data_IF_184191044328
#
_entry.id   IF_184191044328
#
_cell.length_a   1.000
_cell.length_b   1.000
_cell.length_c   1.000
_cell.angle_alpha   90.00
_cell.angle_beta   90.00
_cell.angle_gamma   90.00
#
_symmetry.space_group_name_H-M   'P 1'
#
loop_
_entity.id
_entity.type
_entity.pdbx_description
1 polymer ?
#
# COMPACT_ATOMS: atom_id res chain seq x y z
N UNK A 1 23.18 -24.09 -53.71
CA UNK A 1 24.17 -25.83 -54.11
C UNK A 1 24.19 -25.82 -52.62
N UNK A 2 23.54 -27.12 -52.13
CA UNK A 2 23.73 -28.37 -53.30
C UNK A 2 25.23 -28.84 -52.49
N UNK A 3 25.67 -30.88 -52.23
CA UNK A 3 24.43 -31.66 -51.84
C UNK A 3 24.73 -33.31 -51.55
N UNK A 4 24.67 -33.52 -50.68
CA UNK A 4 24.25 -34.82 -50.35
C UNK A 4 24.55 -35.60 -48.90
N UNK A 5 23.17 -36.63 -48.59
CA UNK A 5 23.38 -37.62 -49.17
C UNK A 5 24.54 -38.79 -48.81
N UNK A 6 24.33 -39.82 -47.93
CA UNK A 6 23.23 -40.68 -47.83
C UNK A 6 23.07 -41.52 -46.39
N UNK A 7 22.35 -42.29 -45.71
CA UNK A 7 20.90 -43.20 -45.96
C UNK A 7 21.45 -44.23 -46.43
N UNK A 8 21.22 -45.60 -45.63
CA UNK A 8 20.07 -46.27 -45.19
C UNK A 8 20.06 -47.33 -44.73
N UNK A 9 18.87 -47.78 -43.44
CA UNK A 9 18.44 -49.67 -42.92
C UNK A 9 19.36 -49.89 -41.72
N UNK A 10 18.73 -50.73 -41.05
CA UNK A 10 17.59 -51.10 -40.65
C UNK A 10 17.33 -51.98 -39.46
N UNK A 11 15.99 -51.96 -39.06
CA UNK A 11 15.43 -53.34 -38.50
C UNK A 11 14.92 -53.58 -36.83
N UNK A 12 14.20 -54.13 -36.52
CA UNK A 12 13.25 -54.60 -34.95
C UNK A 12 12.25 -55.90 -35.07
N UNK A 13 12.55 -56.46 -34.57
CA UNK A 13 11.74 -56.13 -32.98
C UNK A 13 11.96 -56.54 -31.80
N UNK A 14 11.56 -56.84 -30.31
CA UNK A 14 10.46 -56.28 -29.90
C UNK A 14 9.29 -56.96 -29.11
N UNK A 15 9.15 -57.07 -27.97
CA UNK A 15 7.85 -58.41 -27.27
C UNK A 15 7.77 -57.25 -25.95
N UNK A 16 6.58 -58.03 -25.26
CA UNK A 16 6.05 -57.45 -23.80
C UNK A 16 5.64 -58.94 -23.09
N UNK A 17 5.26 -57.83 -22.11
CA UNK A 17 4.16 -58.50 -20.67
C UNK A 17 5.37 -59.29 -19.88
N UNK A 18 4.82 -59.64 -18.67
CA UNK A 18 3.90 -59.39 -17.36
C UNK A 18 4.16 -59.40 -15.91
N UNK A 19 2.93 -59.58 -15.27
CA UNK A 19 3.02 -60.02 -13.82
C UNK A 19 3.52 -59.36 -12.50
N UNK A 20 3.83 -59.21 -11.57
CA UNK A 20 3.04 -59.80 -10.46
C UNK A 20 3.73 -60.64 -9.43
N UNK A 21 3.73 -61.01 -8.07
CA UNK A 21 2.42 -60.45 -7.27
C UNK A 21 3.08 -60.20 -6.02
N UNK A 22 2.18 -59.82 -4.70
CA UNK A 22 2.14 -60.01 -3.43
C UNK A 22 3.16 -60.00 -2.43
N UNK A 23 3.30 -59.44 -1.08
CA UNK A 23 2.11 -59.16 -0.08
C UNK A 23 3.08 -58.33 1.01
N UNK A 24 2.09 -58.11 1.94
CA UNK A 24 0.79 -58.12 2.80
C UNK A 24 0.04 -56.66 3.09
N UNK A 25 -0.45 -56.08 3.61
CA UNK A 25 -1.13 -56.69 4.78
C UNK A 25 -0.65 -56.77 6.38
N UNK A 26 -1.03 -56.23 8.02
CA UNK A 26 -3.10 -56.16 7.42
C UNK A 26 -3.21 -55.29 9.18
N UNK A 27 -3.80 -54.33 9.48
CA UNK A 27 -4.43 -54.07 10.59
C UNK A 27 -5.55 -52.55 10.21
N UNK A 28 -6.55 -52.60 10.31
CA UNK A 28 -7.39 -52.65 11.38
C UNK A 28 -7.53 -51.40 12.01
N UNK A 29 -8.84 -50.50 12.20
CA UNK A 29 -9.73 -49.33 12.95
C UNK A 29 -8.41 -47.84 13.55
N UNK A 30 -8.90 -47.46 13.01
CA UNK A 30 -9.81 -46.56 13.73
C UNK A 30 -10.75 -45.48 13.08
N UNK A 31 -12.14 -44.95 14.43
CA UNK A 31 -13.15 -44.10 13.70
C UNK A 31 -12.83 -42.45 13.98
N UNK A 32 -12.89 -41.79 13.23
CA UNK A 32 -12.60 -40.37 13.43
C UNK A 32 -13.44 -39.64 13.05
N UNK A 33 -14.92 -38.68 12.25
CA UNK A 33 -15.54 -37.82 11.89
C UNK A 33 -14.82 -36.70 11.47
N UNK A 34 -14.12 -36.11 10.32
CA UNK A 34 -13.46 -34.87 10.39
C UNK A 34 -14.95 -34.28 9.33
N UNK A 35 -15.74 -33.35 9.40
CA UNK A 35 -16.55 -32.98 8.43
C UNK A 35 -16.07 -31.77 7.93
N UNK A 36 -15.22 -31.99 6.68
CA UNK A 36 -15.29 -30.66 5.71
C UNK A 36 -16.50 -29.71 5.94
N UNK A 37 -16.80 -29.02 5.98
CA UNK A 37 -17.84 -28.18 6.09
C UNK A 37 -17.57 -27.00 4.79
N UNK A 38 -17.62 -27.32 4.06
CA UNK A 38 -17.31 -26.67 2.53
C UNK A 38 -18.62 -25.32 2.50
N UNK A 39 -17.54 -24.27 2.52
CA UNK A 39 -18.25 -23.09 2.82
C UNK A 39 -18.39 -22.98 0.99
N UNK A 40 -19.57 -22.91 0.45
CA UNK A 40 -20.07 -22.13 -0.75
C UNK A 40 -20.23 -20.92 -0.75
N UNK A 41 -19.08 -20.23 -2.14
CA UNK A 41 -18.98 -19.18 -2.14
C UNK A 41 -20.16 -18.37 -3.30
N UNK A 42 -20.72 -17.39 -2.63
CA UNK A 42 -21.99 -16.83 -3.48
C UNK A 42 -21.10 -15.94 -4.63
N UNK A 43 -21.37 -15.73 -5.90
CA UNK A 43 -20.97 -15.02 -6.96
C UNK A 43 -22.13 -13.70 -6.98
N UNK A 44 -21.30 -12.44 -7.03
CA UNK A 44 -22.29 -11.75 -7.26
C UNK A 44 -22.22 -10.73 -8.50
N UNK A 45 -23.60 -10.89 -9.13
CA UNK A 45 -23.84 -10.45 -10.39
C UNK A 45 -22.87 -8.69 -10.51
N UNK A 46 -21.79 -8.91 -11.35
CA UNK A 46 -20.66 -7.50 -11.69
C UNK A 46 -21.78 -6.53 -12.15
N UNK A 47 -22.70 -6.05 -12.58
CA UNK A 47 -23.49 -5.45 -12.92
C UNK A 47 -24.57 -4.44 -12.51
N UNK A 48 -24.81 -4.88 -10.86
CA UNK A 48 -25.82 -4.88 -9.93
C UNK A 48 -25.72 -5.02 -8.23
N UNK A 49 -24.81 -5.29 -8.35
CA UNK A 49 -24.67 -5.93 -6.98
C UNK A 49 -25.04 -6.63 -5.73
N UNK A 50 -26.05 -7.24 -6.69
CA UNK A 50 -27.19 -8.14 -5.68
C UNK A 50 -27.05 -9.43 -6.13
N UNK A 51 -27.36 -10.57 -4.78
CA UNK A 51 -27.00 -11.75 -4.55
C UNK A 51 -27.97 -12.72 -5.24
N UNK A 52 -27.71 -13.98 -6.20
CA UNK A 52 -28.88 -14.95 -6.44
C UNK A 52 -28.80 -15.93 -5.62
N UNK A 53 -29.96 -16.28 -5.10
CA UNK A 53 -30.20 -17.36 -4.88
C UNK A 53 -31.73 -17.66 -5.78
N UNK A 54 -32.15 -18.83 -6.38
CA UNK A 54 -32.76 -19.25 -7.24
C UNK A 54 -33.45 -20.91 -7.00
N UNK A 55 -34.47 -21.14 -7.30
CA UNK A 55 -34.86 -22.39 -7.51
C UNK A 55 -36.66 -21.89 -8.40
N UNK A 56 -37.24 -23.05 -9.39
CA UNK A 56 -38.40 -22.97 -10.06
C UNK A 56 -39.30 -23.94 -9.85
N UNK A 57 -40.67 -24.10 -10.50
CA UNK A 57 -40.92 -25.40 -10.78
C UNK A 57 -42.10 -25.85 -9.60
N UNK A 58 -43.71 -25.84 -9.67
CA UNK A 58 -44.64 -25.99 -10.83
C UNK A 58 -45.99 -26.33 -10.49
N UNK A 59 -46.73 -25.72 -10.65
CA UNK A 59 -48.29 -26.53 -10.93
C UNK A 59 -49.45 -26.32 -9.81
N UNK A 60 -50.40 -25.59 -9.14
CA UNK A 60 -51.91 -26.30 -8.96
C UNK A 60 -52.35 -26.78 -8.11
N UNK A 61 -53.61 -27.61 -7.58
CA UNK A 61 -54.57 -26.41 -7.39
C UNK A 61 -55.35 -26.42 -6.18
N UNK A 62 -55.64 -25.62 -5.20
CA UNK A 62 -56.84 -25.36 -4.40
C UNK A 62 -57.27 -24.12 -3.85
N UNK A 63 -58.32 -23.75 -3.87
CA UNK A 63 -59.47 -22.74 -3.20
C UNK A 63 -59.05 -22.80 -2.09
N UNK A 64 -59.10 -21.23 -1.81
CA UNK A 64 -60.03 -20.83 -0.37
C UNK A 64 -59.87 -19.19 -0.21
N UNK A 65 -60.96 -18.55 -0.34
CA UNK A 65 -61.75 -17.56 -0.58
C UNK A 65 -60.86 -16.00 0.30
N UNK A 66 -60.32 -15.36 0.54
CA UNK A 66 -60.16 -13.77 0.76
C UNK A 66 -60.29 -12.71 -0.26
N UNK A 67 -61.02 -11.74 0.25
CA UNK A 67 -61.07 -10.42 -0.83
C UNK A 67 -59.83 -9.56 -1.38
N UNK A 68 -60.09 -9.25 -2.98
CA UNK A 68 -59.21 -8.52 -3.28
C UNK A 68 -59.33 -6.89 -3.06
N UNK A 69 -58.50 -6.14 -2.86
CA UNK A 69 -58.43 -5.08 -2.41
C UNK A 69 -57.21 -4.40 -3.45
N UNK A 70 -57.63 -4.01 -4.76
CA UNK A 70 -57.22 -2.99 -4.97
C UNK A 70 -55.96 -2.67 -5.52
N UNK A 71 -55.10 -3.01 -6.48
CA UNK A 71 -53.71 -2.70 -6.84
C UNK A 71 -53.38 -1.60 -7.55
N UNK A 72 -52.90 -0.82 -6.65
CA UNK A 72 -52.63 0.58 -7.45
C UNK A 72 -51.24 1.06 -8.24
N UNK A 73 -51.15 0.93 -9.42
CA UNK A 73 -49.85 1.03 -9.92
C UNK A 73 -49.72 2.55 -9.93
N UNK A 74 -48.09 2.52 -9.21
CA UNK A 74 -47.77 4.06 -9.47
C UNK A 74 -47.04 5.00 -8.47
N UNK A 75 -46.29 3.91 -7.06
CA UNK A 75 -45.41 4.32 -6.33
C UNK A 75 -44.05 3.75 -6.01
N UNK A 76 -43.10 4.30 -7.13
CA UNK A 76 -41.60 3.47 -6.93
C UNK A 76 -41.16 4.78 -6.03
N UNK A 77 -41.30 5.02 -4.98
CA UNK A 77 -40.62 5.66 -4.54
C UNK A 77 -39.48 5.08 -3.05
N UNK A 78 -38.20 5.41 -3.10
CA UNK A 78 -37.66 4.69 -1.70
C UNK A 78 -38.02 4.66 -0.04
N UNK A 79 -39.01 3.85 0.54
CA UNK A 79 -39.22 4.35 1.54
C UNK A 79 -37.93 4.26 2.61
N UNK A 80 -38.13 5.90 3.19
CA UNK A 80 -37.08 5.79 4.24
C UNK A 80 -36.71 4.71 5.36
N UNK A 81 -35.45 3.89 5.45
CA UNK A 81 -35.16 3.00 6.65
C UNK A 81 -35.88 2.81 8.17
N UNK A 82 -36.29 3.47 8.54
CA UNK A 82 -36.76 3.77 9.73
C UNK A 82 -38.53 4.00 9.58
N UNK A 83 -39.36 4.58 8.07
CA UNK A 83 -40.50 3.95 7.96
C UNK A 83 -40.82 2.58 7.71
N UNK A 84 -39.57 1.76 7.13
CA UNK A 84 -40.13 0.21 6.54
C UNK A 84 -39.96 -0.18 7.60
N UNK A 85 -39.05 -0.34 8.82
CA UNK A 85 -38.81 -0.73 10.18
C UNK A 85 -40.85 -0.69 10.99
N UNK A 86 -41.11 0.64 10.88
CA UNK A 86 -42.20 1.03 11.50
C UNK A 86 -43.64 0.27 10.81
N UNK A 87 -43.47 0.20 9.19
CA UNK A 87 -44.39 -0.78 8.57
C UNK A 87 -44.14 -2.04 8.76
N UNK A 88 -42.65 -3.11 8.45
CA UNK A 88 -42.34 -4.19 9.12
C UNK A 88 -42.99 -4.67 10.37
N UNK A 89 -43.00 -3.46 11.38
CA UNK A 89 -43.52 -4.01 12.38
C UNK A 89 -44.93 -4.03 12.92
N UNK A 90 -45.42 -3.30 12.34
CA UNK A 90 -47.20 -3.16 12.01
C UNK A 90 -47.70 -4.10 11.36
N UNK A 91 -47.02 -4.66 10.43
CA UNK A 91 -47.36 -5.86 9.86
C UNK A 91 -47.17 -7.04 10.45
N UNK A 92 -46.07 -7.49 11.54
CA UNK A 92 -46.00 -8.60 12.26
C UNK A 92 -47.04 -8.41 13.25
N UNK A 93 -47.29 -7.01 14.22
CA UNK A 93 -48.51 -7.32 15.13
C UNK A 93 -49.93 -7.37 14.68
N UNK A 94 -50.35 -7.21 13.58
CA UNK A 94 -51.69 -7.59 12.82
C UNK A 94 -51.40 -8.82 12.25
N UNK A 95 -50.79 -9.34 11.63
CA UNK A 95 -50.43 -10.80 10.77
C UNK A 95 -49.83 -11.89 11.68
N UNK A 96 -48.92 -11.73 12.92
CA UNK A 96 -48.26 -12.58 13.44
C UNK A 96 -48.89 -12.50 14.40
N UNK A 97 -48.98 -11.39 15.25
CA UNK A 97 -48.96 -11.54 16.86
C UNK A 97 -50.96 -10.88 17.03
N UNK A 98 -50.70 -10.82 16.03
CA UNK A 98 -52.76 -10.17 16.41
C UNK A 98 -53.07 -9.70 18.00
N UNK A 99 -52.10 -8.31 18.15
CA UNK A 99 -52.00 -7.11 18.93
C UNK A 99 -53.22 -6.42 18.76
N UNK A 100 -53.42 -5.86 17.21
CA UNK A 100 -53.76 -4.77 17.01
C UNK A 100 -55.11 -5.43 15.67
N UNK A 101 -56.58 -4.69 15.64
CA UNK A 101 -57.34 -4.90 15.02
C UNK A 101 -56.97 -4.22 13.69
N UNK A 102 -57.60 -4.70 12.51
CA UNK A 102 -57.72 -4.23 11.21
C UNK A 102 -57.83 -2.75 11.14
N UNK A 103 -58.93 -2.10 11.99
CA UNK A 103 -59.34 -0.86 11.44
C UNK A 103 -57.94 0.19 12.39
N UNK A 104 -57.30 -0.06 13.68
CA UNK A 104 -56.25 -0.05 13.88
C UNK A 104 -54.85 -0.04 13.19
N UNK A 105 -54.71 -1.32 12.45
CA UNK A 105 -54.08 -1.42 11.14
C UNK A 105 -54.08 -0.35 9.93
N UNK A 106 -55.24 -0.56 9.54
CA UNK A 106 -55.09 0.91 8.33
C UNK A 106 -54.90 1.96 8.63
N UNK A 107 -55.02 2.46 9.81
CA UNK A 107 -55.31 4.05 9.96
C UNK A 107 -53.69 4.02 10.33
N UNK A 108 -53.03 3.04 10.88
CA UNK A 108 -51.53 3.39 11.31
C UNK A 108 -50.61 3.06 10.50
N UNK A 109 -51.13 2.45 9.56
CA UNK A 109 -50.44 2.34 7.78
C UNK A 109 -50.50 3.73 6.96
N UNK A 110 -51.52 3.70 6.85
CA UNK A 110 -52.00 5.04 6.35
C UNK A 110 -51.34 6.60 7.11
N UNK A 111 -51.35 7.06 8.34
CA UNK A 111 -50.46 7.56 8.69
C UNK A 111 -48.90 7.78 8.76
N UNK A 112 -48.37 6.36 8.61
CA UNK A 112 -46.94 6.24 8.53
C UNK A 112 -46.94 6.58 7.10
N UNK A 113 -47.42 5.89 5.68
CA UNK A 113 -47.44 6.53 4.16
C UNK A 113 -47.82 7.98 4.11
N UNK A 114 -48.47 8.70 5.20
CA UNK A 114 -48.53 10.13 4.69
C UNK A 114 -47.41 10.64 5.37
N UNK A 115 -46.58 10.26 6.54
CA UNK A 115 -45.27 11.13 6.55
C UNK A 115 -44.04 10.56 5.73
N UNK A 116 -44.22 9.55 5.08
CA UNK A 116 -43.46 8.94 3.55
C UNK A 116 -43.67 10.06 3.04
N UNK A 117 -44.46 10.35 1.96
CA UNK A 117 -45.21 11.29 1.37
C UNK A 117 -44.92 12.83 1.61
N UNK A 118 -44.90 13.33 2.91
CA UNK A 118 -44.56 14.85 3.77
C UNK A 118 -43.11 14.57 3.26
N UNK A 119 -42.08 13.61 4.10
CA UNK A 119 -40.45 13.62 4.19
C UNK A 119 -40.02 13.63 2.21
N UNK A 120 -40.91 12.81 0.73
CA UNK A 120 -40.72 13.05 -0.03
C UNK A 120 -40.95 14.41 -0.93
N UNK A 121 -41.94 15.00 -0.35
CA UNK A 121 -42.40 16.29 -0.72
C UNK A 121 -41.28 17.46 0.15
N UNK A 122 -40.94 17.33 0.92
CA UNK A 122 -39.86 18.30 1.86
C UNK A 122 -38.33 17.79 0.76
N UNK A 123 -38.25 16.70 0.44
CA UNK A 123 -37.20 15.97 -0.22
C UNK A 123 -37.08 17.40 -1.66
N UNK A 124 -38.13 17.19 -2.06
CA UNK A 124 -38.39 18.03 -3.12
C UNK A 124 -38.42 19.49 -3.30
N UNK A 125 -38.93 20.21 -2.06
CA UNK A 125 -38.44 21.58 -1.41
C UNK A 125 -37.42 21.81 -1.18
N UNK A 126 -37.24 20.86 -0.51
CA UNK A 126 -35.59 21.05 -0.23
C UNK A 126 -34.22 20.84 -1.22
N UNK A 127 -34.39 20.24 -2.25
CA UNK A 127 -34.24 20.41 -4.02
C UNK A 127 -34.19 21.98 -3.96
N UNK A 128 -33.23 22.06 -3.44
CA UNK A 128 -32.95 24.02 -3.73
C UNK A 128 -32.40 24.10 -5.46
N UNK A 129 -33.19 25.16 -5.70
CA UNK A 129 -32.56 25.24 -7.48
C UNK A 129 -31.32 25.22 -7.61
N UNK A 130 -31.13 24.63 -7.72
CA UNK A 130 -29.22 24.12 -7.85
C UNK A 130 -28.74 24.60 -8.92
N UNK A 131 -28.40 25.82 -9.33
CA UNK A 131 -27.55 26.56 -10.73
C UNK A 131 -26.46 25.82 -10.73
N UNK A 132 -26.42 25.36 -11.94
CA UNK A 132 -25.53 24.19 -12.80
C UNK A 132 -24.21 25.01 -12.89
N UNK A 133 -23.91 26.35 -12.62
CA UNK A 133 -22.78 27.17 -12.64
C UNK A 133 -22.04 26.78 -11.56
N UNK A 134 -22.98 26.70 -10.49
CA UNK A 134 -22.47 26.24 -9.16
C UNK A 134 -22.51 25.76 -8.51
N UNK A 135 -22.69 24.45 -9.03
CA UNK A 135 -22.27 22.81 -8.49
C UNK A 135 -21.11 22.77 -9.08
N UNK A 136 -20.61 22.73 -7.66
CA UNK A 136 -19.18 21.96 -7.89
C UNK A 136 -19.08 20.64 -9.19
N UNK A 137 -18.40 20.70 -9.86
CA UNK A 137 -17.68 19.74 -11.07
C UNK A 137 -17.28 18.13 -10.06
N UNK A 138 -18.89 16.89 -10.55
CA UNK A 138 -18.59 15.84 -10.15
C UNK A 138 -16.99 15.22 -10.11
N UNK A 139 -16.26 14.54 -9.20
CA UNK A 139 -14.97 14.01 -9.98
C UNK A 139 -15.01 13.31 -10.68
N UNK A 140 -13.78 13.40 -11.49
CA UNK A 140 -13.81 12.54 -12.68
C UNK A 140 -13.86 11.37 -11.91
N UNK A 141 -14.46 9.99 -13.11
CA UNK A 141 -14.08 8.96 -12.79
C UNK A 141 -13.17 8.54 -11.98
N UNK A 142 -12.89 7.68 -11.31
CA UNK A 142 -11.34 6.89 -10.73
C UNK A 142 -11.30 5.71 -11.31
N UNK A 143 -10.10 5.77 -12.11
CA UNK A 143 -9.95 4.74 -13.70
C UNK A 143 -10.00 3.30 -12.54
N UNK A 144 -10.54 2.79 -14.08
CA UNK A 144 -10.72 1.47 -13.59
C UNK A 144 -10.38 0.51 -12.85
N UNK A 145 -10.79 -0.10 -11.84
CA UNK A 145 -9.96 -1.45 -11.39
C UNK A 145 -9.12 -2.23 -12.26
N UNK A 146 -9.55 -2.45 -13.86
CA UNK A 146 -8.94 -3.14 -14.93
C UNK A 146 -7.39 -2.46 -14.84
N UNK A 147 -6.83 -1.57 -14.84
CA UNK A 147 -5.71 -0.54 -15.41
C UNK A 147 -5.27 -1.06 -14.39
N UNK A 148 -4.90 -1.50 -12.65
CA UNK A 148 -3.87 -1.96 -12.03
C UNK A 148 -3.37 -3.01 -12.33
N UNK A 149 -4.00 -4.05 -13.31
CA UNK A 149 -2.43 -4.83 -13.88
C UNK A 149 -1.95 -4.77 -15.25
N UNK A 150 -2.04 -3.29 -15.57
CA UNK A 150 -0.97 -2.81 -16.41
C UNK A 150 -0.21 -1.68 -15.98
N UNK A 151 -0.11 -1.83 -14.39
CA UNK A 151 1.11 -1.18 -13.45
C UNK A 151 2.49 -1.74 -13.99
N UNK A 152 2.89 -1.87 -14.93
CA UNK A 152 4.21 -2.19 -14.63
C UNK A 152 5.08 -1.50 -13.19
N UNK A 153 5.78 -2.35 -12.52
CA UNK A 153 5.51 -2.46 -11.40
C UNK A 153 7.89 -1.53 -11.98
N UNK A 154 7.47 -0.13 -12.07
CA UNK A 154 8.58 0.25 -12.05
C UNK A 154 9.30 1.01 -10.87
N UNK A 155 10.24 0.30 -10.44
CA UNK A 155 10.44 0.18 -8.99
C UNK A 155 10.60 1.62 -8.84
N UNK A 156 10.80 2.25 -7.23
CA UNK A 156 11.27 3.71 -6.54
C UNK A 156 12.74 3.59 -7.30
N UNK A 157 13.18 2.48 -7.23
CA UNK A 157 14.90 2.37 -7.26
C UNK A 157 14.96 3.04 -9.30
N UNK A 158 14.33 2.48 -9.79
CA UNK A 158 14.18 2.63 -11.44
C UNK A 158 13.82 4.15 -11.72
N UNK A 159 12.94 4.87 -10.87
CA UNK A 159 12.27 6.02 -11.09
C UNK A 159 13.73 6.78 -10.70
N UNK A 160 13.68 6.84 -9.21
CA UNK A 160 15.75 7.17 -8.75
C UNK A 160 16.04 7.14 -9.75
N UNK A 161 16.46 5.68 -10.51
CA UNK A 161 17.58 5.76 -11.56
C UNK A 161 17.15 6.64 -12.97
N UNK A 162 16.31 6.84 -13.34
CA UNK A 162 16.14 7.55 -14.73
C UNK A 162 16.24 8.89 -14.25
N UNK A 163 15.87 9.67 -12.91
CA UNK A 163 15.72 10.85 -12.47
C UNK A 163 17.16 11.50 -12.74
N UNK A 164 18.31 10.36 -11.81
CA UNK A 164 19.49 10.32 -11.90
C UNK A 164 20.32 10.74 -12.98
N UNK A 165 19.53 10.67 -14.10
CA UNK A 165 19.99 10.37 -15.82
C UNK A 165 19.55 11.47 -16.30
N UNK A 166 18.61 11.66 -16.20
CA UNK A 166 17.31 13.37 -16.87
C UNK A 166 18.10 14.65 -16.52
N UNK A 167 17.54 14.47 -15.05
CA UNK A 167 17.33 15.82 -13.84
C UNK A 167 18.88 16.18 -13.38
N UNK A 168 19.77 15.58 -13.68
CA UNK A 168 20.99 15.16 -12.75
C UNK A 168 21.59 16.51 -12.08
N UNK A 169 21.23 17.58 -12.23
CA UNK A 169 21.96 19.03 -11.82
C UNK A 169 20.78 19.55 -10.99
N UNK A 170 19.08 18.93 -11.01
CA UNK A 170 18.05 19.42 -10.48
C UNK A 170 18.38 19.00 -8.80
N UNK A 171 17.62 19.95 -8.14
CA UNK A 171 17.72 19.51 -6.95
C UNK A 171 16.62 18.76 -6.35
N UNK A 172 16.84 17.36 -5.67
CA UNK A 172 16.05 16.59 -5.44
C UNK A 172 15.55 16.94 -4.18
N UNK A 173 16.26 17.21 -2.82
CA UNK A 173 15.63 17.87 -1.57
C UNK A 173 16.26 18.92 -1.66
N UNK A 174 15.67 20.09 -0.50
CA UNK A 174 16.34 21.23 0.09
C UNK A 174 15.64 21.32 1.41
N UNK A 175 16.77 21.46 2.76
CA UNK A 175 15.68 21.86 4.11
C UNK A 175 16.59 23.35 4.16
N UNK A 176 15.61 23.32 4.72
CA UNK A 176 15.32 25.18 5.17
C UNK A 176 15.36 24.96 6.96
N UNK A 177 15.79 26.09 7.58
CA UNK A 177 15.73 26.33 9.08
C UNK A 177 14.42 27.19 8.92
N UNK A 178 13.78 27.36 10.30
CA UNK A 178 12.86 28.36 10.45
C UNK A 178 12.69 29.67 10.17
N UNK A 179 14.23 30.25 9.52
CA UNK A 179 13.98 31.70 8.59
C UNK A 179 13.64 31.32 7.59
N UNK A 180 13.33 30.31 7.45
CA UNK A 180 13.43 29.70 5.07
C UNK A 180 14.68 29.62 4.34
N UNK A 181 16.18 29.64 5.29
CA UNK A 181 17.33 29.40 4.41
C UNK A 181 17.70 28.24 4.57
N UNK A 182 18.21 27.82 2.98
CA UNK A 182 18.59 26.83 3.52
C UNK A 182 20.02 26.35 3.82
N UNK A 183 19.77 25.08 4.32
CA UNK A 183 20.89 24.75 5.22
C UNK A 183 21.23 23.28 4.56
N UNK A 184 20.78 22.59 3.50
CA UNK A 184 21.62 21.09 2.86
C UNK A 184 20.67 21.14 2.12
N UNK A 185 21.19 20.86 0.87
CA UNK A 185 20.75 20.62 -0.40
C UNK A 185 21.18 18.98 -0.92
N UNK A 186 20.66 18.56 -1.79
CA UNK A 186 21.17 16.88 -2.55
C UNK A 186 20.57 17.16 -4.03
N UNK A 187 21.59 17.06 -5.29
CA UNK A 187 20.63 16.53 -6.73
C UNK A 187 20.32 15.42 -6.69
N UNK A 188 19.53 14.83 -7.82
CA UNK A 188 19.01 13.73 -7.85
C UNK A 188 20.25 12.80 -8.37
N UNK A 189 21.46 13.14 -8.99
CA UNK A 189 22.73 12.72 -9.10
C UNK A 189 23.29 12.13 -8.07
N UNK A 190 23.92 13.42 -7.19
CA UNK A 190 24.25 13.38 -6.25
C UNK A 190 23.58 12.23 -4.66
N UNK A 191 22.17 11.63 -5.05
CA UNK A 191 21.38 11.12 -3.94
C UNK A 191 21.64 9.61 -4.64
N UNK A 192 21.04 9.34 -5.87
CA UNK A 192 21.60 8.00 -6.51
C UNK A 192 23.10 7.40 -6.31
N UNK A 193 24.00 8.34 -6.45
CA UNK A 193 25.47 7.98 -6.34
C UNK A 193 25.52 7.76 -4.71
N UNK A 194 25.42 8.78 -4.02
CA UNK A 194 25.62 8.16 -2.41
C UNK A 194 24.58 6.85 -2.41
N UNK A 195 23.12 6.87 -2.38
CA UNK A 195 22.38 5.71 -2.61
C UNK A 195 23.17 4.44 -2.65
N UNK A 196 23.56 4.61 -4.24
CA UNK A 196 24.85 3.45 -4.45
C UNK A 196 25.63 3.17 -3.85
N UNK A 197 26.31 3.91 -3.67
CA UNK A 197 27.55 3.76 -1.87
C UNK A 197 27.06 2.71 -1.28
N UNK A 198 26.08 3.09 -0.43
CA UNK A 198 25.13 2.73 0.70
C UNK A 198 25.01 1.41 0.32
N UNK A 199 24.39 0.64 -0.92
CA UNK A 199 24.17 -0.37 -1.36
C UNK A 199 25.12 -1.09 -1.40
N UNK A 200 26.44 -0.62 -2.07
CA UNK A 200 27.73 -1.39 -2.42
C UNK A 200 27.67 -1.72 -1.18
N UNK A 201 28.22 -1.17 -0.03
CA UNK A 201 29.07 -1.13 0.96
C UNK A 201 28.06 -2.47 1.53
N UNK A 202 26.76 -2.35 1.99
CA UNK A 202 26.02 -3.25 2.63
C UNK A 202 26.07 -4.93 2.00
N UNK A 203 26.22 -4.52 0.76
CA UNK A 203 26.19 -6.12 0.01
C UNK A 203 27.81 -6.59 0.10
N UNK A 204 28.80 -5.65 -0.38
CA UNK A 204 29.63 -6.31 -0.14
C UNK A 204 30.59 -6.64 1.19
N UNK A 205 30.27 -5.84 2.38
CA UNK A 205 30.66 -5.93 4.00
C UNK A 205 30.08 -6.89 4.70
N UNK A 206 29.16 -7.10 4.66
CA UNK A 206 27.75 -7.91 5.88
C UNK A 206 27.28 -8.91 4.79
N UNK A 207 27.59 -9.04 3.68
CA UNK A 207 26.57 -10.20 3.25
C UNK A 207 25.21 -10.08 3.08
N UNK A 208 24.52 -9.66 3.78
CA UNK A 208 23.49 -9.39 3.77
C UNK A 208 21.90 -10.02 3.16
N UNK A 209 21.09 -10.68 3.40
CA UNK A 209 20.16 -11.51 2.77
C UNK A 209 18.93 -10.24 2.63
N UNK A 210 17.81 -10.67 1.41
CA UNK A 210 16.77 -9.81 1.80
C UNK A 210 15.90 -9.94 3.18
N UNK A 211 15.84 -10.45 3.87
CA UNK A 211 15.03 -10.75 5.35
C UNK A 211 15.84 -9.94 6.53
N UNK A 212 17.15 -9.69 5.99
CA UNK A 212 17.66 -8.35 6.82
C UNK A 212 17.30 -7.45 7.40
N UNK A 213 17.55 -6.55 8.31
CA UNK A 213 17.03 -5.55 9.33
C UNK A 213 18.43 -4.42 9.12
N UNK A 214 18.19 -3.19 8.46
CA UNK A 214 19.36 -2.59 8.94
C UNK A 214 18.20 -0.90 9.60
N UNK A 215 18.65 -0.53 11.07
CA UNK A 215 17.98 0.72 11.85
C UNK A 215 18.55 1.64 11.24
N UNK A 216 18.04 2.94 10.90
CA UNK A 216 17.81 4.54 10.72
C UNK A 216 17.98 5.08 11.86
N UNK A 217 18.92 5.53 12.10
CA UNK A 217 18.91 6.12 13.35
C UNK A 217 19.45 8.07 13.02
N UNK A 218 18.48 8.88 13.23
CA UNK A 218 18.69 10.42 11.78
C UNK A 218 18.05 11.34 13.42
N UNK A 219 18.83 12.63 12.88
CA UNK A 219 18.00 13.80 13.81
C UNK A 219 17.49 14.59 13.13
N UNK A 220 16.48 15.57 13.47
CA UNK A 220 15.60 16.33 12.81
C UNK A 220 16.77 17.17 11.93
N UNK A 221 15.99 17.61 10.35
CA UNK A 221 16.34 18.26 9.23
C UNK A 221 17.63 17.29 8.79
N UNK A 222 18.35 16.19 9.04
CA UNK A 222 18.97 15.55 8.17
C UNK A 222 18.58 14.85 7.03
N UNK A 223 17.68 15.24 6.64
CA UNK A 223 16.62 14.80 5.49
C UNK A 223 17.57 14.54 4.16
N UNK A 224 18.90 14.60 4.18
CA UNK A 224 20.01 14.10 2.82
C UNK A 224 20.52 13.47 3.06
N UNK A 225 20.75 13.24 4.19
CA UNK A 225 21.69 11.89 5.14
C UNK A 225 20.71 10.38 5.42
N UNK A 226 19.31 10.83 5.88
CA UNK A 226 18.27 9.85 5.93
C UNK A 226 17.96 9.27 4.64
N UNK A 227 17.52 9.79 3.40
CA UNK A 227 16.94 9.87 2.64
C UNK A 227 18.11 8.76 1.14
N UNK A 228 19.25 9.25 1.02
CA UNK A 228 20.59 8.46 1.04
C UNK A 228 20.37 7.30 1.78
N UNK A 229 20.16 6.70 3.00
CA UNK A 229 20.74 5.45 3.54
C UNK A 229 19.29 4.62 3.98
N UNK A 230 17.52 5.35 3.32
CA UNK A 230 16.27 4.87 3.00
C UNK A 230 16.85 4.03 1.40
N UNK A 231 17.20 4.91 0.62
CA UNK A 231 17.33 4.31 -0.90
C UNK A 231 18.44 3.70 -0.86
N UNK A 232 19.66 3.92 0.10
CA UNK A 232 20.43 2.53 -0.42
C UNK A 232 20.09 1.30 0.63
N UNK A 233 19.36 1.31 1.62
CA UNK A 233 18.50 0.24 2.36
C UNK A 233 17.67 -0.55 0.79
N UNK A 234 16.78 -0.08 0.32
CA UNK A 234 16.30 -0.32 -1.05
C UNK A 234 16.87 -1.17 -2.14
N UNK A 235 18.09 -0.03 -2.27
CA UNK A 235 19.15 -0.77 -3.43
C UNK A 235 19.93 -1.59 -2.89
N UNK A 236 20.46 -1.97 -1.60
CA UNK A 236 20.74 -2.97 -0.82
C UNK A 236 19.86 -4.82 -1.14
N UNK A 237 18.62 -4.21 -1.12
CA UNK A 237 17.48 -5.03 -1.08
C UNK A 237 16.94 -5.27 0.31
N UNK A 238 17.01 -4.65 1.41
CA UNK A 238 17.09 -5.24 3.07
C UNK A 238 15.99 -4.30 3.62
N UNK A 239 15.71 -4.52 4.57
CA UNK A 239 13.98 -4.21 5.37
C UNK A 239 15.30 -2.99 5.81
N UNK A 240 15.00 -1.30 5.71
CA UNK A 240 15.20 -0.37 6.57
C UNK A 240 14.44 -0.22 8.05
N UNK A 241 14.60 0.46 8.92
CA UNK A 241 14.11 0.65 10.01
C UNK A 241 14.11 1.93 10.51
N UNK A 242 13.40 2.73 10.06
CA UNK A 242 13.53 4.63 10.60
C UNK A 242 12.84 4.54 11.78
N UNK A 243 13.78 5.30 12.53
CA UNK A 243 14.10 5.42 14.16
C UNK A 243 13.21 6.91 14.31
N UNK A 244 11.83 7.21 14.48
CA UNK A 244 11.46 8.78 14.77
C UNK A 244 11.86 9.34 16.58
N UNK A 245 11.83 10.14 16.39
CA UNK A 245 11.75 10.64 17.71
C UNK A 245 11.19 10.54 19.20
N UNK A 246 10.17 10.14 19.24
CA UNK A 246 9.39 9.76 20.30
C UNK A 246 9.77 8.12 21.04
N UNK A 247 10.94 7.87 20.28
CA UNK A 247 11.83 6.23 20.28
C UNK A 247 13.02 6.73 21.33
N UNK A 248 12.87 6.05 22.42
CA UNK A 248 14.50 6.27 23.28
C UNK A 248 15.51 5.49 23.08
N UNK A 249 16.52 5.29 23.22
CA UNK A 249 17.80 4.82 22.80
C UNK A 249 17.39 3.48 23.66
N UNK A 250 17.14 3.05 24.76
CA UNK A 250 16.57 1.52 25.26
C UNK A 250 15.58 1.09 24.60
N UNK A 251 14.89 1.72 24.43
CA UNK A 251 13.30 1.06 22.52
C UNK A 251 14.39 0.95 21.27
N UNK A 252 15.08 1.46 21.00
CA UNK A 252 16.03 1.49 19.90
C UNK A 252 16.83 0.05 20.20
N UNK A 253 17.57 -0.26 21.30
CA UNK A 253 18.46 -1.58 21.26
C UNK A 253 17.30 -2.42 21.45
N UNK A 254 16.19 -2.74 21.96
CA UNK A 254 15.03 -3.80 22.29
C UNK A 254 14.75 -3.51 20.43
N UNK A 255 14.81 -2.79 19.68
CA UNK A 255 14.10 -2.77 18.49
C UNK A 255 15.12 -3.52 17.62
N UNK A 256 16.38 -2.97 17.91
CA UNK A 256 17.33 -4.25 17.82
C UNK A 256 17.95 -5.35 17.74
N UNK A 257 17.32 -5.61 19.37
CA UNK A 257 17.47 -7.13 19.48
C UNK A 257 16.50 -8.22 19.00
N UNK A 258 14.91 -7.66 18.79
CA UNK A 258 13.71 -8.06 18.65
C UNK A 258 13.79 -8.07 16.60
N UNK A 259 14.27 -7.48 16.03
CA UNK A 259 14.39 -7.67 14.56
C UNK A 259 15.84 -8.10 14.49
N UNK A 260 17.05 -8.30 14.93
CA UNK A 260 17.92 -9.30 15.02
C UNK A 260 18.54 -8.24 14.00
N UNK A 261 18.48 -6.93 13.90
CA UNK A 261 19.49 -5.96 13.15
C UNK A 261 21.08 -6.14 13.14
N UNK A 262 21.34 -6.31 12.10
CA UNK A 262 22.81 -6.36 12.01
C UNK A 262 24.05 -5.39 11.84
N UNK A 263 23.29 -4.21 11.78
CA UNK A 263 23.79 -2.60 11.29
C UNK A 263 22.42 -1.51 11.61
N UNK A 264 23.59 -0.63 12.15
CA UNK A 264 22.77 0.66 12.16
C UNK A 264 23.69 1.53 11.52
N UNK A 265 22.58 2.13 10.53
CA UNK A 265 23.44 3.67 9.94
C UNK A 265 22.98 4.77 10.72
N UNK A 266 24.02 5.94 11.06
CA UNK A 266 23.59 7.02 11.31
C UNK A 266 24.33 8.45 10.83
N UNK A 267 24.08 9.74 11.60
CA UNK A 267 24.54 10.53 11.26
C UNK A 267 25.54 11.06 11.80
N UNK A 268 26.75 11.57 11.53
CA UNK A 268 27.71 12.52 12.34
C UNK A 268 27.36 13.20 13.59
N UNK A 269 25.86 13.82 13.18
CA UNK A 269 25.23 14.69 15.18
C UNK A 269 24.54 13.36 15.57
N UNK A 270 24.61 12.24 15.40
CA UNK A 270 23.77 11.61 16.12
C UNK A 270 25.19 10.55 16.80
N UNK A 271 26.26 10.50 16.20
CA UNK A 271 27.54 10.29 16.58
C UNK A 271 28.25 10.75 17.93
N UNK A 272 27.98 12.03 17.58
CA UNK A 272 28.60 12.79 19.11
C UNK A 272 27.61 13.11 19.78
N UNK A 273 26.58 12.44 20.18
CA UNK A 273 25.62 12.38 20.93
C UNK A 273 25.54 11.47 21.53
N UNK A 274 25.95 9.97 21.00
CA UNK A 274 25.99 8.52 21.62
C UNK A 274 27.75 8.80 21.96
N UNK A 275 28.36 9.64 22.12
CA UNK A 275 30.06 9.25 22.28
C UNK A 275 29.78 10.21 23.96
N UNK A 276 28.48 11.37 23.41
CA UNK A 276 28.36 11.84 25.02
C UNK A 276 27.60 11.44 26.17
N UNK A 277 26.70 10.59 25.64
CA UNK A 277 25.71 9.63 26.50
C UNK A 277 26.87 8.32 27.60
N UNK A 278 28.00 8.15 26.18
CA UNK A 278 28.37 6.90 26.47
C UNK A 278 30.08 7.49 27.99
N UNK A 279 29.82 8.82 27.69
CA UNK A 279 30.67 9.21 28.74
C UNK A 279 30.56 9.63 29.97
N UNK A 280 28.92 10.18 29.76
CA UNK A 280 27.95 10.41 31.35
C UNK A 280 27.89 9.38 31.72
N UNK A 281 28.61 8.49 32.59
CA UNK A 281 28.18 6.72 32.82
C UNK A 281 27.23 6.64 32.40
N UNK A 282 25.99 6.76 31.88
CA UNK A 282 25.03 6.17 30.84
C UNK A 282 25.79 5.16 29.61
N UNK A 283 26.27 3.97 30.07
CA UNK A 283 27.16 3.13 29.24
C UNK A 283 25.99 2.60 28.03
N UNK A 284 26.09 2.51 26.81
CA UNK A 284 25.10 2.03 25.86
C UNK A 284 25.99 0.42 25.63
N UNK A 285 24.85 -0.46 26.18
CA UNK A 285 25.37 -1.84 25.98
C UNK A 285 24.55 -2.43 24.98
N UNK A 286 25.41 -1.85 23.68
CA UNK A 286 25.25 -2.50 22.63
C UNK A 286 25.55 -3.61 22.25
N UNK A 287 24.52 -4.63 21.42
CA UNK A 287 24.68 -6.09 21.00
C UNK A 287 25.91 -6.50 20.28
N UNK A 288 26.59 -7.13 20.60
CA UNK A 288 28.36 -7.55 20.40
C UNK A 288 27.80 -8.13 18.55
N UNK A 289 27.26 -8.53 18.23
CA UNK A 289 26.76 -8.25 16.57
C UNK A 289 26.23 -7.48 15.91
N UNK A 290 26.48 -6.25 16.45
CA UNK A 290 25.74 -4.89 15.88
C UNK A 290 27.01 -4.08 15.18
N UNK A 291 26.64 -4.01 14.10
CA UNK A 291 27.92 -3.29 12.84
C UNK A 291 27.28 -1.71 13.26
N UNK A 292 27.94 -0.43 13.21
CA UNK A 292 27.49 0.82 13.62
C UNK A 292 28.13 1.30 12.55
N UNK A 293 27.79 2.26 11.34
CA UNK A 293 28.36 2.93 10.41
C UNK A 293 27.84 4.03 10.47
N UNK A 294 28.65 5.35 10.64
CA UNK A 294 27.89 6.49 10.08
C UNK A 294 28.06 7.01 8.87
N UNK A 295 26.72 7.76 8.21
CA UNK A 295 26.51 6.97 6.58
C UNK A 295 27.55 8.15 5.78
N UNK A 296 28.19 9.54 6.48
CA UNK A 296 29.17 9.95 6.36
C UNK A 296 30.52 9.44 5.45
N UNK A 297 31.36 8.66 6.64
CA UNK A 297 31.98 7.81 6.27
C UNK A 297 31.97 6.91 5.01
N UNK A 298 31.50 6.46 4.91
CA UNK A 298 31.51 5.90 3.34
C UNK A 298 31.61 6.56 2.27
N UNK A 299 32.00 8.08 2.23
CA UNK A 299 32.67 8.61 1.08
C UNK A 299 31.83 8.95 -0.16
N UNK A 300 32.80 8.92 -1.45
CA UNK A 300 32.01 9.53 -2.50
C UNK A 300 32.24 7.64 -3.18
N UNK A 301 31.30 7.27 -3.92
CA UNK A 301 31.24 6.28 -4.63
C UNK A 301 32.04 6.22 -6.10
N UNK A 302 32.69 5.13 -6.31
CA UNK A 302 33.68 4.96 -6.99
C UNK A 302 32.97 4.13 -8.31
N UNK A 303 33.49 5.05 -9.90
CA UNK A 303 32.75 4.29 -11.16
C UNK A 303 32.62 2.88 -10.96
N UNK A 304 33.83 1.93 -10.90
CA UNK A 304 33.53 0.66 -10.55
C UNK A 304 32.57 0.17 -9.51
N UNK A 305 31.89 0.87 -8.86
CA UNK A 305 30.92 0.25 -7.82
C UNK A 305 29.61 0.44 -8.33
N UNK A 306 29.35 1.89 -9.05
CA UNK A 306 28.13 1.82 -10.06
C UNK A 306 28.12 1.17 -11.42
N UNK A 307 29.19 0.71 -11.99
CA UNK A 307 28.93 -0.17 -13.05
C UNK A 307 28.73 -1.62 -12.37
N UNK A 308 29.25 -1.67 -11.09
CA UNK A 308 29.02 -2.98 -11.04
C UNK A 308 27.41 -3.13 -10.45
N UNK A 309 26.79 -2.00 -9.78
CA UNK A 309 25.38 -1.61 -9.75
C UNK A 309 24.49 -2.02 -10.60
N UNK A 310 25.43 -1.26 -12.00
CA UNK A 310 23.96 -1.02 -12.90
C UNK A 310 24.73 -2.70 -13.77
N UNK A 311 24.80 -3.17 -13.82
CA UNK A 311 25.29 -4.71 -14.39
C UNK A 311 24.63 -5.51 -13.61
N UNK A 312 24.03 -5.49 -12.02
CA UNK A 312 23.24 -6.35 -11.26
C UNK A 312 22.00 -5.93 -11.36
N UNK A 313 21.16 -5.05 -12.02
CA UNK A 313 20.25 -4.15 -12.32
C UNK A 313 20.05 -5.02 -13.17
N UNK A 314 20.92 -4.67 -14.55
CA UNK A 314 20.27 -5.04 -15.77
C UNK A 314 20.46 -6.84 -15.79
N UNK A 315 20.96 -7.40 -15.22
CA UNK A 315 21.07 -9.01 -14.47
C UNK A 315 19.40 -8.89 -13.89
N UNK A 316 19.32 -8.37 -12.98
CA UNK A 316 17.68 -8.61 -12.14
C UNK A 316 17.11 -8.46 -13.45
N UNK A 317 16.38 -7.76 -14.27
CA UNK A 317 15.93 -7.10 -14.72
C UNK A 317 15.46 -8.29 -15.88
N UNK A 318 16.39 -9.16 -16.23
CA UNK A 318 16.48 -10.10 -17.35
C UNK A 318 15.86 -11.37 -16.62
N UNK A 319 16.29 -11.80 -15.13
CA UNK A 319 16.11 -12.82 -14.71
C UNK A 319 14.58 -12.83 -14.11
N UNK A 320 13.96 -11.73 -13.97
CA UNK A 320 13.00 -11.58 -13.03
C UNK A 320 11.72 -11.44 -14.03
N UNK A 321 11.96 -11.72 -15.72
CA UNK A 321 10.95 -12.00 -16.64
C UNK A 321 10.78 -13.06 -16.94
N UNK A 322 10.99 -14.11 -15.40
CA UNK A 322 10.77 -15.84 -15.86
C UNK A 322 10.44 -16.17 -14.45
N UNK A 323 10.68 -15.17 -13.48
CA UNK A 323 10.13 -15.73 -12.04
C UNK A 323 9.11 -14.60 -11.53
N UNK A 324 7.77 -15.54 -11.80
CA UNK A 324 6.74 -14.58 -10.97
C UNK A 324 6.26 -15.19 -9.66
N UNK A 325 7.04 -15.15 -8.97
CA UNK A 325 7.15 -15.51 -7.15
C UNK A 325 7.02 -14.56 -6.58
N UNK A 326 6.05 -14.68 -5.30
CA UNK A 326 5.53 -13.58 -4.66
C UNK A 326 6.47 -13.72 -3.23
N UNK A 327 7.71 -13.82 -3.69
CA UNK A 327 8.90 -12.69 -2.22
C UNK A 327 7.98 -10.83 -2.26
N UNK A 328 7.18 -11.38 -0.90
CA UNK A 328 7.21 -10.10 -0.27
C UNK A 328 7.87 -9.31 0.14
N UNK A 329 8.88 -8.18 -0.85
CA UNK A 329 10.10 -8.03 -0.43
C UNK A 329 10.03 -6.80 0.82
N UNK A 330 10.04 -6.59 1.76
CA UNK A 330 9.92 -6.02 2.67
C UNK A 330 10.49 -4.34 2.32
N UNK A 331 10.37 -3.30 2.09
CA UNK A 331 11.00 -2.00 1.93
C UNK A 331 11.53 -1.49 3.47
N UNK A 332 10.75 -1.04 4.13
CA UNK A 332 10.83 -0.51 5.77
C UNK A 332 10.12 -0.89 6.66
N UNK A 333 10.08 -0.99 8.13
CA UNK A 333 9.16 -1.69 9.46
C UNK A 333 9.33 -0.46 9.96
N UNK A 334 7.83 0.30 10.02
CA UNK A 334 7.42 1.50 10.84
C UNK A 334 7.65 1.22 12.26
N UNK A 335 7.76 1.44 13.78
CA UNK A 335 7.66 1.54 14.72
C UNK A 335 6.87 1.72 15.69
N UNK A 336 5.66 1.75 15.60
CA UNK A 336 4.82 2.87 16.71
C UNK A 336 3.88 2.02 17.67
N UNK A 337 3.73 2.91 18.03
CA UNK A 337 2.92 2.49 19.70
C UNK A 337 1.78 2.29 19.54
N UNK A 338 1.08 0.94 20.13
CA UNK A 338 0.03 0.74 20.44
C UNK A 338 -0.96 1.36 21.42
N UNK A 339 -2.24 1.58 21.67
CA UNK A 339 -2.83 2.35 22.66
C UNK A 339 -2.61 1.50 24.11
N UNK A 340 -2.15 0.28 24.30
CA UNK A 340 -1.38 -0.61 25.54
C UNK A 340 0.06 0.10 25.97
N UNK A 341 0.36 1.45 24.92
CA UNK A 341 2.06 1.49 25.15
C UNK A 341 3.00 0.51 24.10
N UNK A 342 2.75 -0.48 23.89
CA UNK A 342 3.29 -1.47 23.51
C UNK A 342 3.81 -1.14 21.78
N UNK A 343 5.21 -1.04 21.80
CA UNK A 343 5.55 -0.94 20.45
C UNK A 343 5.89 -2.27 19.55
N UNK A 344 4.62 -1.71 18.27
CA UNK A 344 4.67 -2.98 17.07
C UNK A 344 5.03 -2.51 15.87
N UNK A 345 5.57 -3.38 15.22
CA UNK A 345 5.99 -3.12 13.77
C UNK A 345 5.33 -3.26 12.73
N UNK A 346 4.70 -2.29 11.84
CA UNK A 346 4.45 -2.27 10.55
C UNK A 346 5.01 -2.48 9.33
N UNK A 347 5.21 -3.27 8.74
CA UNK A 347 5.42 -3.78 7.37
C UNK A 347 5.10 -3.33 6.22
N UNK A 348 6.15 -2.67 5.72
CA UNK A 348 5.71 -2.57 4.06
C UNK A 348 6.46 -2.42 3.20
N UNK A 349 5.67 -3.60 2.21
CA UNK A 349 6.37 -3.93 1.13
C UNK A 349 6.53 -2.65 -0.27
N UNK A 350 7.45 -3.28 -1.18
CA UNK A 350 8.14 -1.93 -2.20
C UNK A 350 6.27 -1.88 -3.04
N UNK A 351 5.38 -3.47 -2.81
CA UNK A 351 4.21 -3.16 -3.51
C UNK A 351 3.58 -2.24 -3.08
N UNK A 352 3.23 -2.05 -1.79
CA UNK A 352 2.59 -1.52 -1.31
C UNK A 352 2.58 -0.34 -1.36
N UNK A 353 4.01 0.08 -1.41
CA UNK A 353 4.50 2.03 -1.74
C UNK A 353 3.78 1.92 -2.68
N UNK A 354 4.22 1.41 -3.79
CA UNK A 354 4.51 1.47 -4.80
C UNK A 354 2.72 2.22 -5.16
N UNK A 355 1.49 1.11 -4.71
CA UNK A 355 0.30 1.28 -4.92
C UNK A 355 0.10 2.76 -4.01
N UNK A 356 0.59 3.02 -3.12
CA UNK A 356 -0.10 4.02 -2.12
C UNK A 356 0.49 5.24 -3.01
N UNK A 357 1.79 5.35 -3.57
CA UNK A 357 2.50 6.75 -4.38
C UNK A 357 1.22 6.90 -5.93
N UNK A 358 0.91 5.53 -6.18
CA UNK A 358 -0.09 5.68 -7.57
C UNK A 358 -1.41 6.04 -6.79
N UNK A 359 -1.99 5.67 -5.78
CA UNK A 359 -2.93 6.28 -5.42
C UNK A 359 -3.28 7.70 -4.87
N UNK A 360 -1.87 7.99 -4.52
CA UNK A 360 -1.55 9.65 -4.10
C UNK A 360 -1.43 10.53 -5.75
N UNK A 361 -0.79 10.13 -6.70
CA UNK A 361 -1.03 10.51 -8.02
C UNK A 361 -1.82 10.78 -8.64
N UNK A 362 -2.97 9.86 -8.64
CA UNK A 362 -4.51 9.88 -9.36
C UNK A 362 -5.19 10.99 -8.28
N UNK A 363 -5.50 10.79 -6.90
CA UNK A 363 -6.21 11.48 -6.44
C UNK A 363 -5.97 12.97 -6.25
N UNK A 364 -4.03 13.26 -6.74
CA UNK A 364 -3.75 14.46 -6.65
C UNK A 364 -3.92 15.00 -8.28
N UNK A 365 -4.09 14.27 -8.92
CA UNK A 365 -4.43 14.68 -10.47
C UNK A 365 -5.94 14.97 -10.56
N UNK A 366 -6.89 14.14 -10.12
CA UNK A 366 -8.03 14.23 -10.13
C UNK A 366 -8.70 15.73 -9.71
N UNK A 367 -7.72 16.44 -9.20
CA UNK A 367 -8.24 18.07 -8.66
C UNK A 367 -8.61 18.96 -9.41
N UNK A 368 -9.29 19.81 -9.43
CA UNK A 368 -9.35 20.84 -10.27
C UNK A 368 -7.95 21.79 -10.16
N UNK A 369 -8.22 22.41 -11.50
CA UNK A 369 -6.91 22.94 -11.08
C UNK A 369 -5.43 22.39 -10.80
N UNK A 370 -5.35 21.50 -11.26
CA UNK A 370 -4.39 20.08 -11.26
C UNK A 370 -2.88 20.37 -11.94
N UNK A 371 -3.29 21.38 -12.97
CA UNK A 371 -2.53 21.81 -13.85
C UNK A 371 -1.98 20.48 -14.86
N UNK A 372 -2.65 19.22 -14.71
CA UNK A 372 -2.42 17.87 -15.22
C UNK A 372 -1.78 17.35 -13.99
N UNK A 373 -1.23 15.80 -14.62
CA UNK A 373 -0.23 14.98 -13.58
C UNK A 373 0.82 15.10 -13.16
N UNK A 374 1.16 14.71 -11.39
CA UNK A 374 1.96 15.42 -11.17
C UNK A 374 3.49 14.55 -12.24
N UNK A 375 3.31 13.42 -12.26
CA UNK A 375 4.84 11.93 -12.48
C UNK A 375 5.57 13.16 -13.97
N UNK A 376 6.03 13.75 -14.07
CA UNK A 376 7.07 14.52 -15.08
C UNK A 376 7.51 12.93 -16.37
N UNK A 377 8.08 13.37 -17.00
CA UNK A 377 8.39 12.18 -18.11
C UNK A 377 9.94 11.79 -17.56
N UNK A 378 10.35 10.25 -17.23
CA UNK A 378 11.44 9.55 -17.17
C UNK A 378 12.31 9.83 -18.34
N UNK A 379 11.79 9.76 -20.15
CA UNK A 379 12.71 9.76 -21.17
C UNK A 379 13.12 10.85 -21.39
N UNK A 380 12.59 12.07 -21.27
CA UNK A 380 13.07 13.12 -21.59
C UNK A 380 13.08 14.35 -20.71
N UNK A 381 13.79 15.74 -20.96
CA UNK A 381 13.83 16.07 -19.44
C UNK A 381 12.28 17.37 -20.02
N UNK A 382 12.21 18.07 -18.94
CA UNK A 382 11.01 18.79 -19.24
C UNK A 382 10.91 19.79 -18.23
N UNK A 383 11.55 21.07 -18.52
CA UNK A 383 11.85 22.56 -18.01
C UNK A 383 10.58 22.89 -16.72
N UNK A 384 9.26 22.82 -16.80
CA UNK A 384 8.07 22.68 -15.84
C UNK A 384 8.20 21.75 -14.71
N UNK A 385 7.59 22.64 -13.38
CA UNK A 385 8.40 22.25 -12.39
C UNK A 385 7.49 22.62 -11.25
N UNK A 386 7.17 21.38 -10.70
CA UNK A 386 6.45 21.10 -9.60
C UNK A 386 6.98 21.43 -8.23
N UNK A 387 6.22 21.78 -6.85
CA UNK A 387 7.48 22.07 -6.11
C UNK A 387 6.06 21.54 -4.69
N UNK A 388 7.33 20.49 -4.05
CA UNK A 388 5.99 20.13 -2.55
C UNK A 388 6.51 21.12 -1.61
N UNK A 389 6.44 21.32 -0.71
CA UNK A 389 6.49 21.79 0.60
C UNK A 389 6.12 20.79 1.90
N UNK A 390 7.08 19.80 2.28
CA UNK A 390 7.24 19.08 3.17
C UNK A 390 7.64 19.57 4.50
N UNK A 391 6.24 20.07 5.67
CA UNK A 391 6.60 19.78 7.14
C UNK A 391 6.63 19.29 7.85
N UNK A 392 6.50 17.42 7.32
CA UNK A 392 6.39 17.04 8.19
C UNK A 392 7.09 15.60 8.66
N UNK A 393 8.14 15.31 9.68
CA UNK A 393 8.99 14.43 10.01
C UNK A 393 8.88 13.12 9.33
N UNK A 394 10.11 13.39 8.42
CA UNK A 394 10.15 12.33 7.36
C UNK A 394 10.99 11.09 8.59
N UNK A 395 11.30 10.66 9.70
CA UNK A 395 11.20 9.32 10.35
C UNK A 395 9.50 8.80 10.75
N UNK A 396 8.63 8.83 10.09
CA UNK A 396 7.19 7.99 10.70
C UNK A 396 6.72 8.29 9.16
N UNK A 397 5.78 7.22 8.82
CA UNK A 397 5.07 7.22 7.79
C UNK A 397 4.55 7.74 7.01
N UNK A 398 3.89 8.76 7.75
CA UNK A 398 3.38 10.32 6.46
C UNK A 398 4.56 11.14 5.86
N UNK A 399 5.73 11.32 6.84
CA UNK A 399 6.64 12.25 6.03
C UNK A 399 7.76 11.39 5.14
N UNK A 400 7.60 9.98 5.59
CA UNK A 400 8.30 9.52 4.41
C UNK A 400 7.73 9.16 3.45
N UNK A 401 5.99 8.43 3.35
CA UNK A 401 5.40 8.78 1.88
C UNK A 401 5.12 9.85 1.61
N UNK A 402 4.98 11.10 1.76
CA UNK A 402 4.38 12.02 0.92
C UNK A 402 5.52 13.12 0.92
N UNK A 403 6.71 12.91 1.63
CA UNK A 403 7.86 14.07 1.57
C UNK A 403 9.06 13.77 1.17
N UNK A 404 9.89 11.99 1.34
CA UNK A 404 10.37 10.96 0.18
C UNK A 404 10.11 10.46 -0.88
N UNK A 405 9.07 9.64 -0.22
CA UNK A 405 8.78 8.51 -1.57
C UNK A 405 7.98 9.01 -2.55
N UNK A 406 6.60 10.01 -2.27
CA UNK A 406 6.18 10.48 -3.16
C UNK A 406 6.65 11.54 -4.35
N UNK A 407 7.71 12.71 -3.61
CA UNK A 407 8.70 13.26 -4.52
C UNK A 407 9.34 12.37 -5.45
N UNK A 408 10.08 11.34 -4.94
CA UNK A 408 10.70 10.31 -5.95
C UNK A 408 9.89 9.42 -6.82
N UNK A 409 8.65 9.22 -6.63
CA UNK A 409 7.39 8.91 -7.78
C UNK A 409 7.24 10.37 -8.42
N UNK A 410 7.17 11.26 -8.38
CA UNK A 410 5.69 12.22 -9.04
C UNK A 410 6.38 13.33 -9.54
N UNK A 411 7.87 13.57 -8.99
CA UNK A 411 8.79 15.06 -9.48
C UNK A 411 8.30 15.94 -9.43
N UNK A 412 7.65 16.57 -8.04
CA UNK A 412 8.06 17.94 -7.48
C UNK A 412 9.59 17.66 -7.23
N UNK A 413 9.57 19.21 -6.79
CA UNK A 413 11.41 19.80 -6.07
C UNK A 413 10.68 19.96 -4.56
N UNK A 414 11.50 18.75 -4.02
CA UNK A 414 10.89 18.87 -2.26
C UNK A 414 11.94 20.06 -1.52
N UNK A 415 11.07 20.97 -0.44
CA UNK A 415 11.35 21.54 0.50
C UNK A 415 11.22 21.15 1.47
N UNK A 416 11.57 20.90 2.45
CA UNK A 416 11.56 20.43 4.05
C UNK A 416 12.19 21.56 5.00
N UNK A 417 11.18 22.37 5.35
CA UNK A 417 11.50 22.82 6.64
C UNK A 417 11.60 22.37 8.14
N UNK A 418 12.75 23.01 8.71
CA UNK A 418 13.08 22.18 10.12
C UNK A 418 11.96 22.51 10.95
N UNK A 419 11.21 20.78 11.71
CA UNK A 419 10.26 21.10 12.15
C UNK A 419 10.74 22.01 13.86
N UNK A 420 10.22 23.05 14.19
CA UNK A 420 9.49 23.74 15.47
C UNK A 420 9.57 24.85 15.71
N UNK A 421 9.10 25.14 16.25
CA UNK A 421 8.77 26.83 16.42
C UNK A 421 7.38 27.73 15.83
N UNK A 422 6.29 26.69 15.06
CA UNK A 422 5.08 27.06 14.73
C UNK A 422 4.08 26.62 15.47
N UNK A 423 4.07 26.96 16.74
CA UNK A 423 2.92 27.12 17.77
C UNK A 423 2.33 28.38 16.81
N UNK A 424 0.50 28.21 17.16
CA UNK A 424 -0.21 28.93 16.45
C UNK A 424 0.04 30.31 16.58
N UNK A 425 -0.48 31.15 15.48
CA UNK A 425 -0.87 32.21 15.62
C UNK A 425 -1.95 32.08 14.83
N UNK A 426 -3.50 33.18 14.87
CA UNK A 426 -4.23 33.06 13.88
C UNK A 426 -4.37 33.90 12.44
#
# INVERSE_FOLDING_TARGET
MSHSNNNINLKVPGNSLSGSNSNHGSSSSDRHNNRHRSVSAASLNPTTGTLITGELNETDPSTNITPDIGGTSGVGGDIPPDMAILLQKLDEDFLVNKVIDQWTFINRREEIMQSINRLHQKQNDDLLNLDPLKLQMPLNPRMSTGDFSKISPDNLIDILTYRANTYKSELAFIVLDAKGKEVSSISWEKLYLKAVKVAYEIQHKLTMKNSDSVVLLYKDGEVTEFVVALFGCFMAGVTAIPIHQDISLTEVLNIINLTSTKLLLYSETVAKELDRLSVQNSRINWPSKLLRWRTTDLGSVRKSEVSHWNAKQQKLKKDNKTSSEQNTNLAYVEFSRSPVGELRGIALSHRTIFHQMHCLDLALSSLPNSGGGLQRSYKQYRADKKVVLATLDIRFSIGIILGVLFTVYSVPQDIFPKPNEWIYRQ
#
